data_IF_093292468716
#
_entry.id   IF_093292468716
#
_cell.length_a   1.000
_cell.length_b   1.000
_cell.length_c   1.000
_cell.angle_alpha   90.00
_cell.angle_beta   90.00
_cell.angle_gamma   90.00
#
_symmetry.space_group_name_H-M   'P 1'
#
loop_
_entity.id
_entity.type
_entity.pdbx_description
1 polymer ?
#
# COMPACT_ATOMS: atom_id res chain seq x y z
N UNK A 1 19.60 6.30 -4.21
CA UNK A 1 18.25 6.83 -3.49
C UNK A 1 17.47 5.95 -2.88
N UNK A 2 17.24 5.82 -1.88
CA UNK A 2 16.32 5.65 -0.94
C UNK A 2 15.02 5.92 -0.82
N UNK A 3 13.84 5.20 -1.59
CA UNK A 3 12.71 5.83 -1.48
C UNK A 3 11.59 5.32 0.00
N UNK A 4 11.77 6.63 0.45
CA UNK A 4 11.15 6.15 1.81
C UNK A 4 9.73 7.39 2.20
N UNK A 5 8.73 6.97 2.98
CA UNK A 5 7.77 7.99 3.36
C UNK A 5 8.19 9.47 3.93
N UNK A 6 7.47 10.40 3.93
CA UNK A 6 8.23 11.59 4.48
C UNK A 6 7.89 11.32 6.01
N UNK A 7 8.72 12.30 6.83
CA UNK A 7 8.60 12.27 8.24
C UNK A 7 7.64 12.95 8.54
N UNK A 8 6.91 13.53 8.04
CA UNK A 8 5.46 14.51 8.34
C UNK A 8 4.29 13.26 8.28
N UNK A 9 3.84 13.67 9.42
CA UNK A 9 2.35 12.59 10.12
C UNK A 9 1.11 13.57 8.98
N UNK A 10 0.76 12.47 8.11
CA UNK A 10 -0.39 12.68 7.16
C UNK A 10 -1.51 13.14 8.50
N UNK A 11 -2.48 13.81 7.50
CA UNK A 11 -3.93 14.47 8.57
C UNK A 11 -4.47 13.08 8.92
N UNK A 12 -5.68 12.78 9.78
CA UNK A 12 -6.31 11.62 10.32
C UNK A 12 -7.08 11.19 8.85
N UNK A 13 -7.52 9.53 8.96
CA UNK A 13 -8.00 9.21 8.04
C UNK A 13 -9.66 9.69 7.60
N UNK A 14 -10.04 10.11 6.95
CA UNK A 14 -11.51 10.19 6.93
C UNK A 14 -11.79 8.87 5.99
N UNK A 15 -13.67 8.37 6.20
CA UNK A 15 -14.03 7.65 5.57
C UNK A 15 -15.90 8.09 5.43
N UNK A 16 -15.89 7.52 4.35
CA UNK A 16 -17.65 8.22 3.77
C UNK A 16 -18.21 7.35 4.40
N UNK A 17 -19.44 7.37 5.02
CA UNK A 17 -20.48 6.78 5.02
C UNK A 17 -21.17 6.27 4.07
N UNK A 18 -21.76 4.95 4.53
CA UNK A 18 -22.46 3.92 3.53
C UNK A 18 -21.58 3.10 2.48
N UNK A 19 -19.99 3.32 2.81
CA UNK A 19 -19.23 2.90 1.83
C UNK A 19 -18.78 1.43 2.80
N UNK A 20 -18.31 0.25 2.17
CA UNK A 20 -18.54 -1.08 2.19
C UNK A 20 -17.48 -1.56 2.87
N UNK A 21 -17.39 -1.75 4.17
CA UNK A 21 -15.85 -1.96 5.04
C UNK A 21 -15.69 -3.92 5.10
N UNK A 22 -14.31 -4.14 5.05
CA UNK A 22 -14.06 -5.95 5.55
C UNK A 22 -13.91 -6.21 6.73
N UNK A 23 -14.92 -7.13 7.00
CA UNK A 23 -14.78 -7.36 8.60
C UNK A 23 -13.86 -8.01 9.06
N UNK A 24 -13.71 -7.52 10.54
CA UNK A 24 -13.00 -7.67 11.75
C UNK A 24 -12.31 -9.09 11.48
N UNK A 25 -11.11 -9.40 11.11
CA UNK A 25 -10.31 -10.61 11.08
C UNK A 25 -9.89 -11.34 12.39
N UNK A 26 -10.68 -11.25 13.61
CA UNK A 26 -10.35 -11.34 14.52
C UNK A 26 -8.90 -10.78 15.28
N UNK A 27 -8.23 -10.95 16.56
CA UNK A 27 -7.26 -10.45 17.38
C UNK A 27 -6.32 -11.34 17.94
N UNK A 28 -6.04 -12.72 17.41
CA UNK A 28 -5.45 -13.89 18.35
C UNK A 28 -4.20 -13.33 18.47
N UNK A 29 -3.46 -12.68 18.19
CA UNK A 29 -1.73 -12.88 18.67
C UNK A 29 -1.60 -12.58 19.64
N UNK A 30 -0.12 -13.34 20.52
CA UNK A 30 0.24 -13.14 21.02
C UNK A 30 0.97 -11.28 21.49
N UNK A 31 1.54 -11.17 22.94
CA UNK A 31 2.22 -10.45 22.94
C UNK A 31 3.23 -9.95 21.89
N UNK A 32 4.24 -11.02 22.08
CA UNK A 32 5.20 -10.88 20.83
C UNK A 32 4.84 -10.95 19.68
N UNK A 33 4.13 -11.57 18.87
CA UNK A 33 3.34 -11.47 17.85
C UNK A 33 3.19 -9.92 17.44
N UNK A 34 1.95 -9.50 18.05
CA UNK A 34 1.73 -8.10 18.49
C UNK A 34 2.66 -7.21 18.26
N UNK A 35 3.84 -7.40 19.18
CA UNK A 35 5.00 -6.67 19.25
C UNK A 35 5.99 -6.43 17.62
N UNK A 36 5.85 -7.92 16.99
CA UNK A 36 6.32 -7.57 15.97
C UNK A 36 5.33 -7.31 14.87
N UNK A 37 4.22 -7.43 14.65
CA UNK A 37 3.36 -7.21 13.77
C UNK A 37 3.78 -5.40 13.84
N UNK A 38 3.52 -5.09 14.82
CA UNK A 38 4.17 -3.18 15.04
C UNK A 38 5.12 -3.73 14.51
N UNK A 39 6.22 -3.72 14.74
CA UNK A 39 7.51 -3.61 14.22
C UNK A 39 7.82 -3.55 12.71
N UNK A 40 6.91 -4.87 11.99
CA UNK A 40 6.56 -5.05 10.94
C UNK A 40 6.14 -3.96 10.16
N UNK A 41 5.11 -2.85 10.77
CA UNK A 41 4.07 -1.83 9.92
C UNK A 41 4.97 -0.62 10.05
N UNK A 42 6.23 -0.27 11.41
CA UNK A 42 6.76 0.69 11.43
C UNK A 42 7.61 0.65 10.63
N UNK A 43 8.69 -0.35 10.09
CA UNK A 43 9.74 -0.37 9.13
C UNK A 43 9.18 0.04 8.11
N UNK A 44 8.16 1.34 7.13
CA UNK A 44 7.85 1.50 6.58
C UNK A 44 7.77 2.92 6.49
N UNK A 45 8.38 3.42 8.36
CA UNK A 45 7.60 5.20 9.01
C UNK A 45 8.72 5.14 9.56
N UNK A 46 9.07 6.65 8.77
CA UNK A 46 10.31 7.05 9.91
C UNK A 46 10.36 7.32 11.35
N UNK A 47 11.26 6.78 11.90
CA UNK A 47 11.32 6.52 13.52
C UNK A 47 11.12 7.97 14.23
N UNK A 48 11.09 9.44 14.03
CA UNK A 48 10.61 10.44 14.30
C UNK A 48 8.71 10.36 14.34
N UNK A 49 8.43 8.98 13.73
CA UNK A 49 6.93 9.75 14.11
C UNK A 49 6.33 8.09 14.63
N UNK A 50 7.19 7.15 14.95
CA UNK A 50 6.86 5.94 15.89
C UNK A 50 6.29 5.92 17.07
N UNK A 51 5.88 7.20 18.05
CA UNK A 51 5.22 7.35 19.04
C UNK A 51 4.04 7.63 18.69
N UNK A 52 4.29 8.04 17.85
CA UNK A 52 2.32 8.57 17.48
C UNK A 52 1.80 7.38 16.43
N UNK A 53 2.29 7.39 15.70
CA UNK A 53 1.71 5.87 14.88
C UNK A 53 1.58 4.77 15.45
N UNK A 54 2.40 4.16 16.22
CA UNK A 54 2.35 2.61 17.15
C UNK A 54 1.17 2.52 17.89
N UNK A 55 0.30 3.31 18.73
CA UNK A 55 -1.14 3.40 19.14
C UNK A 55 -1.91 3.00 18.31
N UNK A 56 -2.08 4.22 17.27
CA UNK A 56 -2.93 4.02 15.77
C UNK A 56 -3.01 2.48 15.44
N UNK A 57 -1.80 1.84 15.08
CA UNK A 57 -1.41 0.85 14.55
C UNK A 57 -2.06 -0.58 15.15
N UNK A 58 -1.52 0.06 16.66
CA UNK A 58 -2.68 -1.22 17.61
C UNK A 58 -3.50 -1.38 17.41
N UNK A 59 -4.57 -0.06 17.70
CA UNK A 59 -5.67 0.06 17.59
C UNK A 59 -6.25 -0.47 16.16
N UNK A 60 -6.25 -0.15 15.50
CA UNK A 60 -6.25 -0.99 13.91
C UNK A 60 -6.07 -2.18 13.95
N UNK A 61 -4.97 -2.95 14.74
CA UNK A 61 -4.84 -4.33 14.90
C UNK A 61 -5.75 -4.83 15.91
N UNK A 62 -6.16 -4.23 16.82
CA UNK A 62 -7.47 -4.64 17.95
C UNK A 62 -8.85 -4.80 16.92
N UNK A 63 -9.15 -3.77 16.83
CA UNK A 63 -10.14 -3.48 15.91
C UNK A 63 -10.45 -3.87 15.07
N UNK A 64 -10.04 -4.29 14.05
CA UNK A 64 -9.71 -4.82 12.52
C UNK A 64 -9.29 -6.14 11.98
N UNK A 65 -8.22 -6.39 13.01
CA UNK A 65 -7.09 -8.26 13.41
C UNK A 65 -6.02 -7.36 12.29
N UNK A 66 -5.28 -6.15 11.64
CA UNK A 66 -5.13 -5.93 10.75
C UNK A 66 -4.78 -4.50 10.95
N UNK A 67 -2.97 -4.28 10.57
CA UNK A 67 -2.48 -2.90 9.72
C UNK A 67 -2.73 -2.31 8.86
N UNK A 68 -3.46 -1.58 8.20
CA UNK A 68 -4.23 -1.24 7.33
C UNK A 68 -3.41 0.40 7.29
N UNK A 69 -2.37 0.90 8.12
CA UNK A 69 -2.37 2.16 7.84
C UNK A 69 -3.19 3.55 7.59
N UNK A 70 -4.34 3.16 7.94
CA UNK A 70 -5.39 4.08 7.42
C UNK A 70 -4.83 5.71 7.31
N UNK A 71 -3.91 6.71 7.94
CA UNK A 71 -3.56 7.36 8.00
C UNK A 71 -2.86 7.59 6.67
N UNK A 72 -2.14 6.54 6.29
CA UNK A 72 -1.58 6.76 4.79
C UNK A 72 -2.34 6.90 3.54
N UNK A 73 -3.87 6.19 3.50
CA UNK A 73 -4.65 6.15 2.66
C UNK A 73 -4.60 7.62 2.04
N UNK A 74 -4.66 7.85 0.65
CA UNK A 74 -5.07 9.18 -0.06
C UNK A 74 -6.42 9.38 0.24
N UNK A 75 -7.09 10.52 1.00
CA UNK A 75 -8.41 11.46 1.00
C UNK A 75 -8.97 11.42 -0.75
N UNK A 76 -10.29 10.97 -0.15
CA UNK A 76 -11.08 10.77 -1.10
C UNK A 76 -11.25 9.66 -2.37
N UNK A 77 -12.48 9.68 -3.24
CA UNK A 77 -12.22 8.83 -4.26
C UNK A 77 -10.79 8.26 -4.98
N UNK A 78 -10.29 7.24 -4.67
CA UNK A 78 -9.12 6.64 -5.68
C UNK A 78 -10.04 5.80 -7.09
N UNK A 79 -9.16 6.12 -8.65
CA UNK A 79 -9.78 5.99 -9.24
C UNK A 79 -9.00 5.76 -10.79
N UNK A 80 -9.03 4.74 -11.62
CA UNK A 80 -8.32 5.44 -12.99
C UNK A 80 -8.51 6.40 -13.46
N UNK A 81 -7.27 7.08 -13.62
CA UNK A 81 -7.39 8.21 -14.71
C UNK A 81 -7.00 8.32 -16.04
N UNK A 82 -6.77 9.07 -17.38
CA UNK A 82 -6.11 9.27 -18.35
C UNK A 82 -4.91 9.14 -18.04
N UNK A 83 -3.78 8.36 -19.03
CA UNK A 83 -2.50 7.68 -18.30
C UNK A 83 -1.81 8.87 -18.28
N UNK A 84 -1.72 9.80 -19.18
CA UNK A 84 -1.07 11.38 -18.72
C UNK A 84 -1.42 11.70 -18.05
N UNK A 85 -2.04 12.00 -16.98
CA UNK A 85 -2.84 12.47 -15.50
C UNK A 85 -1.72 11.79 -15.11
N UNK A 86 -1.23 10.92 -14.77
CA UNK A 86 -0.03 9.97 -14.04
C UNK A 86 1.05 10.80 -13.89
N UNK A 87 1.54 11.23 -12.90
CA UNK A 87 3.20 11.61 -13.09
C UNK A 87 3.93 10.17 -12.98
N UNK A 88 5.32 10.16 -13.61
CA UNK A 88 6.08 9.38 -13.89
C UNK A 88 7.40 9.46 -15.59
N UNK A 89 8.56 8.82 -15.14
CA UNK A 89 9.47 8.84 -15.84
C UNK A 89 8.89 8.15 -17.27
N UNK A 90 8.61 6.98 -16.96
CA UNK A 90 7.83 6.21 -17.98
C UNK A 90 6.47 6.01 -18.55
N UNK A 91 6.35 5.65 -19.15
CA UNK A 91 4.89 5.25 -19.63
C UNK A 91 4.07 3.82 -19.11
N UNK A 92 5.14 3.03 -18.76
CA UNK A 92 4.62 1.59 -18.51
C UNK A 92 4.76 2.14 -16.87
N UNK A 93 5.43 2.64 -15.78
CA UNK A 93 5.27 2.88 -14.38
C UNK A 93 3.62 4.09 -14.75
N UNK A 94 3.20 4.96 -14.86
CA UNK A 94 2.20 5.61 -15.36
C UNK A 94 1.03 4.71 -15.44
N UNK A 95 1.01 3.63 -16.79
CA UNK A 95 0.37 2.83 -16.94
C UNK A 95 0.02 1.29 -16.16
N UNK A 96 1.08 1.27 -15.10
CA UNK A 96 0.73 0.43 -13.75
C UNK A 96 0.10 0.91 -12.55
N UNK A 97 0.52 2.38 -12.38
CA UNK A 97 -0.22 2.97 -11.49
C UNK A 97 -2.20 3.77 -11.64
N UNK A 98 -2.16 3.43 -13.09
CA UNK A 98 -3.81 3.32 -13.37
C UNK A 98 -3.96 2.14 -13.00
N UNK A 99 -3.47 0.94 -12.98
CA UNK A 99 -3.87 -0.26 -13.29
C UNK A 99 -4.20 -0.57 -11.92
N UNK A 100 -3.42 0.11 -10.78
CA UNK A 100 -3.40 -0.19 -9.17
C UNK A 100 -4.82 0.89 -8.54
N UNK A 101 -4.64 2.21 -9.47
CA UNK A 101 -5.98 3.17 -8.77
C UNK A 101 -7.34 2.30 -9.07
N UNK A 102 -7.24 1.74 -10.26
CA UNK A 102 -8.45 1.22 -10.81
C UNK A 102 -8.84 -0.19 -9.89
N UNK A 103 -7.90 -1.20 -9.04
CA UNK A 103 -8.35 -1.98 -8.24
C UNK A 103 -8.49 -1.71 -6.69
N UNK A 104 -8.45 -0.54 -6.54
CA UNK A 104 -8.82 0.33 -5.57
C UNK A 104 -9.75 1.14 -5.65
N UNK A 105 -10.51 0.98 -6.97
CA UNK A 105 -11.70 2.30 -7.03
C UNK A 105 -12.76 1.89 -6.18
N UNK A 106 -13.75 2.60 -5.41
CA UNK A 106 -14.91 2.58 -4.84
C UNK A 106 -16.03 2.24 -5.25
N UNK A 107 -16.03 1.84 -7.17
CA UNK A 107 -16.94 0.93 -7.76
C UNK A 107 -16.31 0.13 -8.26
N UNK A 108 -15.28 -0.54 -7.86
CA UNK A 108 -14.64 -1.65 -8.10
C UNK A 108 -14.29 -2.41 -7.24
N UNK A 109 -13.61 -2.04 -6.11
CA UNK A 109 -13.20 -2.49 -4.75
C UNK A 109 -14.25 -3.13 -3.94
N UNK A 110 -13.95 -4.40 -3.33
CA UNK A 110 -15.50 -5.20 -2.69
C UNK A 110 -15.11 -3.92 -1.45
N UNK A 111 -14.15 -3.90 -0.76
CA UNK A 111 -13.32 -3.02 0.60
C UNK A 111 -12.59 -2.13 -0.15
N UNK A 112 -12.73 -1.14 -0.48
CA UNK A 112 -11.83 -0.42 -0.92
C UNK A 112 -10.69 0.78 0.30
N UNK A 113 -11.37 0.42 1.22
CA UNK A 113 -10.40 1.11 2.25
C UNK A 113 -9.24 -0.10 2.43
N UNK A 114 -10.02 -0.86 3.03
CA UNK A 114 -8.80 -2.28 3.54
C UNK A 114 -8.15 -2.81 2.04
N UNK A 115 -8.14 -2.21 1.08
CA UNK A 115 -7.17 -2.44 -0.37
C UNK A 115 -7.99 -3.71 -0.77
N UNK A 116 -9.09 -3.87 -0.66
CA UNK A 116 -9.52 -5.56 -0.99
C UNK A 116 -10.62 -5.22 -2.34
N UNK A 117 -10.05 -5.78 -3.67
CA UNK A 117 -10.36 -5.82 -4.87
C UNK A 117 -11.62 -6.41 -4.65
N UNK A 118 -11.42 -7.60 -4.65
CA UNK A 118 -13.04 -8.96 -4.22
C UNK A 118 -12.10 -10.26 -3.66
N UNK A 119 -13.41 -11.07 -3.83
CA UNK A 119 -13.09 -12.76 -2.85
C UNK A 119 -12.57 -12.32 -1.35
N UNK A 120 -13.23 -11.15 -0.83
CA UNK A 120 -13.72 -10.98 0.81
C UNK A 120 -11.77 -10.78 1.31
N UNK A 121 -10.91 -11.38 0.58
CA UNK A 121 -9.28 -10.91 0.88
C UNK A 121 -8.27 -11.04 0.06
N UNK A 122 -8.89 -10.38 -1.12
CA UNK A 122 -7.77 -10.50 -2.39
C UNK A 122 -7.45 -8.79 -2.67
N UNK A 123 -6.24 -9.13 -1.64
CA UNK A 123 -5.58 -7.44 -1.30
C UNK A 123 -4.86 -7.58 -2.56
N UNK A 124 -4.83 -5.56 -2.91
CA UNK A 124 -3.43 -5.62 -3.72
C UNK A 124 -2.40 -5.14 -3.08
N UNK A 125 -2.46 -4.46 -2.28
CA UNK A 125 -1.13 -4.22 -0.63
C UNK A 125 -2.07 -4.98 0.41
N UNK A 126 -1.05 -5.22 1.11
CA UNK A 126 -1.45 -5.24 2.62
C UNK A 126 -1.64 -4.17 3.71
N UNK A 127 -1.20 -2.93 3.17
CA UNK A 127 -1.51 -1.50 3.71
C UNK A 127 -0.97 -0.44 2.79
N UNK A 128 -1.48 0.51 3.12
CA UNK A 128 -1.47 1.94 2.72
C UNK A 128 -0.12 2.17 2.41
N UNK A 129 0.85 2.05 3.44
CA UNK A 129 2.31 2.35 3.38
C UNK A 129 2.81 1.66 1.86
N UNK A 130 2.67 0.84 1.71
CA UNK A 130 3.18 -0.14 0.64
C UNK A 130 2.24 0.35 -0.95
N UNK A 131 1.09 0.51 -0.92
CA UNK A 131 0.76 2.04 -1.81
C UNK A 131 1.34 2.76 -2.13
N UNK A 132 1.65 3.48 -1.08
CA UNK A 132 2.33 4.96 -1.25
C UNK A 132 4.24 4.96 -1.49
N UNK A 133 4.59 3.38 -1.35
CA UNK A 133 5.89 3.55 -1.71
C UNK A 133 5.79 2.57 -3.06
N UNK A 134 5.14 2.21 -3.82
CA UNK A 134 4.99 1.71 -5.05
C UNK A 134 4.88 2.39 -6.19
N UNK A 135 3.60 3.79 -5.47
CA UNK A 135 3.53 4.86 -6.61
C UNK A 135 4.83 5.75 -6.26
N UNK A 136 5.52 6.04 -5.76
CA UNK A 136 6.73 6.40 -5.45
C UNK A 136 7.23 5.88 -6.84
N UNK A 137 8.12 4.62 -6.05
CA UNK A 137 8.72 3.85 -6.76
C UNK A 137 8.30 3.58 -8.81
N UNK A 138 7.17 4.20 -8.60
CA UNK A 138 6.48 4.02 -10.67
C UNK A 138 6.70 5.18 -11.00
N UNK A 139 6.52 5.86 -9.98
CA UNK A 139 6.95 7.76 -10.38
C UNK A 139 8.70 7.74 -10.96
N UNK A 140 9.34 6.77 -10.26
CA UNK A 140 10.99 7.56 -10.37
C UNK A 140 12.06 6.16 -11.18
N UNK A 141 10.86 5.36 -11.50
CA UNK A 141 11.54 3.97 -12.08
C UNK A 141 11.70 4.64 -13.84
N UNK A 142 13.14 3.73 -14.19
CA UNK A 142 13.35 3.83 -15.70
C UNK A 142 13.27 2.76 -16.65
N UNK A 143 13.22 2.63 -17.70
CA UNK A 143 13.19 1.22 -18.51
C UNK A 143 14.06 0.52 -18.52
N UNK A 144 15.18 0.89 -17.41
CA UNK A 144 16.32 0.31 -16.87
C UNK A 144 16.78 -0.55 -15.78
N UNK A 145 15.15 -0.59 -15.62
CA UNK A 145 14.72 -1.16 -13.90
C UNK A 145 13.50 -2.38 -13.94
N UNK A 146 13.89 -3.09 -12.72
CA UNK A 146 12.55 -3.53 -12.30
C UNK A 146 12.02 -3.69 -11.22
N UNK A 147 10.57 -3.11 -10.85
CA UNK A 147 10.23 -3.01 -9.39
C UNK A 147 9.78 -4.50 -9.16
N UNK A 148 10.69 -5.11 -8.03
CA UNK A 148 10.64 -6.15 -7.48
C UNK A 148 9.39 -5.63 -6.13
N UNK A 149 7.84 -6.83 -6.19
CA UNK A 149 6.97 -6.33 -4.93
C UNK A 149 6.98 -8.08 -4.50
N UNK A 150 7.63 -8.09 -3.13
CA UNK A 150 6.98 -9.47 -2.71
C UNK A 150 6.08 -9.07 -1.89
N UNK A 151 4.62 -9.69 -2.04
CA UNK A 151 3.50 -9.78 -1.26
C UNK A 151 2.47 -8.29 -1.21
N UNK A 152 2.57 -7.85 -1.74
CA UNK A 152 2.56 -5.97 -1.39
C UNK A 152 3.54 -5.05 -1.35
N UNK A 153 4.67 -6.00 -0.59
CA UNK A 153 6.23 -4.95 -0.09
C UNK A 153 7.05 -4.84 -1.38
N UNK A 154 7.10 -3.78 -1.91
CA UNK A 154 8.25 -3.45 -2.46
C UNK A 154 9.73 -3.34 -2.02
N UNK A 155 10.29 -4.75 -2.49
CA UNK A 155 12.10 -4.67 -2.53
C UNK A 155 12.41 -3.54 -2.73
N UNK A 156 12.04 -2.77 -3.85
CA UNK A 156 12.63 -1.81 -4.39
C UNK A 156 13.18 -1.70 -6.14
N UNK A 157 13.78 -1.03 -6.97
CA UNK A 157 13.94 -1.16 -7.99
C UNK A 157 15.57 -1.60 -8.62
N UNK A 158 15.40 -2.81 -9.23
CA UNK A 158 16.69 -3.19 -9.54
C UNK A 158 17.21 -3.08 -11.03
N UNK A 159 18.40 -3.17 -11.37
CA UNK A 159 19.19 -2.98 -12.93
C UNK A 159 18.31 -3.82 -13.68
N UNK A 160 17.50 -3.58 -15.10
CA UNK A 160 17.03 -4.63 -15.76
C UNK A 160 17.65 -4.30 -17.35
N UNK A 161 16.99 -4.58 -18.34
CA UNK A 161 17.08 -4.35 -20.01
C UNK A 161 15.31 -3.26 -20.19
N UNK A 162 15.49 -2.85 -21.34
CA UNK A 162 14.49 -1.98 -21.39
C UNK A 162 13.34 -3.25 -22.18
N UNK A 163 13.57 -4.31 -22.57
CA UNK A 163 12.76 -5.31 -22.85
C UNK A 163 11.77 -6.42 -21.29
N UNK A 164 12.99 -6.11 -20.43
CA UNK A 164 12.24 -6.85 -19.56
C UNK A 164 10.96 -6.36 -18.47
N UNK A 165 10.20 -6.94 -17.78
CA UNK A 165 9.53 -6.38 -17.20
C UNK A 165 9.46 -5.13 -16.19
N UNK A 166 8.33 -4.07 -16.25
CA UNK A 166 8.79 -3.02 -15.39
C UNK A 166 8.62 -3.37 -13.73
N UNK A 167 7.75 -4.53 -13.76
CA UNK A 167 7.25 -5.25 -12.11
C UNK A 167 7.39 -6.71 -12.31
N UNK A 168 7.79 -7.31 -10.80
CA UNK A 168 7.88 -8.74 -10.81
C UNK A 168 7.01 -8.38 -9.69
N UNK A 169 5.72 -9.06 -9.69
CA UNK A 169 5.00 -9.34 -8.24
C UNK A 169 4.96 -10.83 -7.79
N UNK A 170 4.95 -10.99 -6.82
CA UNK A 170 4.59 -12.42 -6.14
C UNK A 170 3.39 -12.06 -5.00
N UNK A 171 2.43 -12.83 -5.00
CA UNK A 171 1.80 -12.79 -3.88
C UNK A 171 1.18 -14.41 -3.09
N UNK A 172 1.51 -14.45 -1.65
CA UNK A 172 1.03 -15.95 -1.32
C UNK A 172 1.88 -16.98 -1.90
N UNK A 173 3.22 -16.67 -2.13
CA UNK A 173 4.37 -17.77 -1.97
C UNK A 173 5.00 -17.82 -0.36
N UNK A 174 4.63 -18.93 -0.50
CA UNK A 174 5.23 -20.06 0.92
C UNK A 174 6.19 -20.89 0.57
#
# INVERSE_FOLDING_TARGET
MAIRLPAELPPPPKFEPGIRRAPHRGFNLTREETILALKNALRYIPPALHEKLAPEFLEELRTRGRIYGYRYRPQGRIYAQPVDEYEGRTLAGRALQVMIDNNLDFEVALYPYELVTYGESGQVFQNWMQYRLVKEYLKVMTDHQTLVIQSGHPLGLFPSRPDSPRVINTNTLM
#
